data_IF_496101261212
#
_entry.id   IF_496101261212
#
_cell.length_a   1.000
_cell.length_b   1.000
_cell.length_c   1.000
_cell.angle_alpha   90.00
_cell.angle_beta   90.00
_cell.angle_gamma   90.00
#
_symmetry.space_group_name_H-M   'P 1'
#
loop_
_entity.id
_entity.type
_entity.pdbx_description
1 polymer ?
#
# COMPACT_ATOMS: atom_id res chain seq x y z
N UNK A 1 3.59 14.40 -15.65
CA UNK A 1 4.27 13.31 -14.55
C UNK A 1 3.76 13.91 -13.00
N UNK A 2 3.48 13.76 -12.18
CA UNK A 2 3.36 14.39 -10.92
C UNK A 2 4.39 14.77 -10.03
N UNK A 3 4.85 15.71 -9.49
CA UNK A 3 6.35 15.66 -9.02
C UNK A 3 6.19 15.49 -7.52
N UNK A 4 6.75 14.34 -6.92
CA UNK A 4 7.09 13.85 -5.54
C UNK A 4 8.16 15.12 -4.89
N UNK A 5 7.96 15.70 -3.79
CA UNK A 5 8.72 15.81 -2.72
C UNK A 5 8.54 15.41 -1.65
N UNK A 6 9.90 15.05 -0.92
CA UNK A 6 9.98 14.31 0.29
C UNK A 6 10.13 15.88 1.74
N UNK A 7 9.40 15.84 3.21
CA UNK A 7 9.64 16.56 3.65
C UNK A 7 9.78 15.69 5.17
N UNK A 8 11.02 15.87 6.06
CA UNK A 8 10.80 15.50 6.68
C UNK A 8 10.45 16.06 8.57
N UNK A 9 8.97 16.08 8.23
CA UNK A 9 8.28 16.46 9.20
C UNK A 9 7.49 15.25 10.25
N UNK A 10 7.69 14.78 11.29
CA UNK A 10 7.14 13.92 12.28
C UNK A 10 6.02 13.78 12.25
N UNK A 11 4.68 14.01 11.31
CA UNK A 11 3.72 13.26 11.79
C UNK A 11 3.25 12.33 11.74
N UNK A 12 2.75 11.92 13.03
CA UNK A 12 2.46 10.88 13.49
C UNK A 12 0.90 10.24 13.27
N UNK A 13 1.09 9.28 12.12
CA UNK A 13 0.25 9.22 10.99
C UNK A 13 -0.76 7.73 12.09
N UNK A 14 -0.81 7.30 13.08
CA UNK A 14 -1.16 6.15 13.73
C UNK A 14 -1.96 5.79 13.98
N UNK A 15 -3.31 6.71 14.72
CA UNK A 15 -4.64 7.03 14.58
C UNK A 15 -5.70 6.72 13.61
N UNK A 16 -5.11 7.32 12.53
CA UNK A 16 -6.04 7.61 11.08
C UNK A 16 -5.91 6.10 10.35
N UNK A 17 -4.78 5.51 10.20
CA UNK A 17 -4.26 4.36 9.63
C UNK A 17 -5.21 3.40 10.34
N UNK A 18 -5.28 3.37 11.41
CA UNK A 18 -6.22 1.88 12.10
C UNK A 18 -7.66 2.01 11.93
N UNK A 19 -7.81 3.77 12.12
CA UNK A 19 -9.39 3.70 11.47
C UNK A 19 -9.68 3.30 9.91
N UNK A 20 -8.62 3.59 9.14
CA UNK A 20 -8.98 3.10 7.67
C UNK A 20 -8.68 1.87 7.76
N UNK A 21 -8.10 1.22 8.28
CA UNK A 21 -7.96 -0.15 8.39
C UNK A 21 -8.90 -1.15 8.70
N UNK A 22 -9.66 -0.28 9.96
CA UNK A 22 -11.03 -1.00 10.50
C UNK A 22 -12.28 -1.08 9.89
N UNK A 23 -12.09 0.34 8.89
CA UNK A 23 -13.50 0.59 7.81
C UNK A 23 -13.23 -0.46 6.76
N UNK A 24 -12.26 -0.37 6.41
CA UNK A 24 -11.73 -1.50 4.96
C UNK A 24 -12.05 -2.89 5.41
N UNK A 25 -11.76 -3.28 6.65
CA UNK A 25 -12.24 -4.87 7.11
C UNK A 25 -13.79 -4.98 6.95
N UNK A 26 -14.62 -4.27 7.30
CA UNK A 26 -15.95 -4.33 7.88
C UNK A 26 -16.32 -4.09 5.98
N UNK A 27 -15.77 -3.30 5.80
CA UNK A 27 -16.21 -3.35 3.85
C UNK A 27 -15.77 -5.09 3.40
N UNK A 28 -15.29 -4.84 3.78
CA UNK A 28 -14.26 -6.56 2.80
C UNK A 28 -14.94 -7.82 3.50
N UNK A 29 -15.74 -7.56 4.67
CA UNK A 29 -16.42 -8.49 5.42
C UNK A 29 -17.76 -8.60 4.44
N UNK A 30 -18.00 -7.18 4.96
CA UNK A 30 -19.35 -7.19 4.15
C UNK A 30 -19.44 -7.47 2.55
N UNK A 31 -18.43 -7.53 1.84
CA UNK A 31 -18.79 -7.61 0.23
C UNK A 31 -18.71 -9.80 0.09
N UNK A 32 -17.37 -10.09 1.47
CA UNK A 32 -17.49 -11.53 1.31
C UNK A 32 -18.98 -12.22 1.55
N UNK A 33 -19.63 -11.79 2.70
CA UNK A 33 -20.88 -12.17 2.88
C UNK A 33 -21.55 -12.03 1.70
N UNK A 34 -21.96 -10.65 1.64
CA UNK A 34 -23.01 -11.00 0.27
C UNK A 34 -22.64 -11.05 -0.68
N UNK A 35 -21.40 -11.42 -1.22
CA UNK A 35 -21.28 -11.81 -2.85
C UNK A 35 -20.72 -13.11 -2.95
N UNK A 36 -19.63 -13.51 -2.01
CA UNK A 36 -18.65 -14.71 -2.16
C UNK A 36 -19.44 -15.88 -1.57
N UNK A 37 -20.36 -15.33 -0.63
CA UNK A 37 -21.08 -17.15 -0.13
C UNK A 37 -21.89 -17.59 -0.88
N UNK A 38 -22.80 -16.67 -1.77
CA UNK A 38 -23.58 -17.39 -2.89
C UNK A 38 -23.82 -17.76 -4.26
N UNK A 39 -22.45 -17.68 -4.86
CA UNK A 39 -22.36 -17.63 -5.91
C UNK A 39 -20.56 -18.68 -6.21
N UNK A 40 -21.03 -19.78 -6.37
CA UNK A 40 -19.74 -20.76 -6.73
C UNK A 40 -18.90 -20.48 -7.59
N UNK A 41 -19.66 -19.79 -8.50
CA UNK A 41 -18.68 -19.65 -9.95
C UNK A 41 -17.55 -18.30 -9.78
N UNK A 42 -18.08 -16.98 -9.00
CA UNK A 42 -17.99 -16.06 -8.56
C UNK A 42 -16.53 -16.19 -7.50
N UNK A 43 -16.74 -17.27 -6.87
CA UNK A 43 -15.81 -17.79 -6.11
C UNK A 43 -14.46 -18.06 -6.91
N UNK A 44 -14.57 -18.58 -7.84
CA UNK A 44 -13.39 -19.21 -8.72
C UNK A 44 -12.27 -17.94 -8.97
N UNK A 45 -13.32 -16.63 -9.97
CA UNK A 45 -12.61 -15.64 -9.85
C UNK A 45 -11.99 -15.11 -8.94
N UNK A 46 -12.76 -15.07 -7.91
CA UNK A 46 -12.02 -14.34 -6.75
C UNK A 46 -10.75 -15.54 -5.91
N UNK A 47 -11.01 -16.21 -6.37
CA UNK A 47 -9.40 -16.92 -5.89
C UNK A 47 -8.64 -17.06 -7.00
N UNK A 48 -8.55 -16.59 -7.91
CA UNK A 48 -7.85 -16.83 -9.34
C UNK A 48 -7.26 -14.97 -9.38
N UNK A 49 -8.04 -14.07 -9.22
CA UNK A 49 -7.17 -12.64 -8.19
C UNK A 49 -7.09 -13.21 -7.12
N UNK A 50 -7.22 -13.56 -6.28
CA UNK A 50 -5.95 -13.65 -4.86
C UNK A 50 -5.10 -14.35 -5.09
N UNK A 51 -4.90 -15.60 -5.70
CA UNK A 51 -3.31 -15.90 -6.34
C UNK A 51 -2.97 -15.47 -6.91
N UNK A 52 -3.63 -14.38 -8.60
CA UNK A 52 -2.67 -13.25 -9.06
C UNK A 52 -2.00 -12.62 -7.96
N UNK A 53 -2.79 -11.61 -7.06
CA UNK A 53 -2.18 -10.85 -6.03
C UNK A 53 -1.40 -11.36 -5.28
N UNK A 54 -1.23 -12.38 -4.70
CA UNK A 54 -0.19 -13.58 -3.88
C UNK A 54 0.93 -13.41 -4.70
N UNK A 55 1.12 -13.71 -5.65
CA UNK A 55 2.22 -14.33 -6.55
C UNK A 55 2.79 -12.63 -6.87
N UNK A 56 2.01 -11.81 -7.03
CA UNK A 56 2.70 -10.23 -7.47
C UNK A 56 3.33 -9.86 -6.04
N UNK A 57 2.67 -10.24 -4.86
CA UNK A 57 3.15 -9.62 -3.48
C UNK A 57 4.35 -10.46 -3.50
N UNK A 58 4.35 -11.84 -3.48
CA UNK A 58 5.58 -12.81 -3.15
C UNK A 58 6.36 -11.89 -4.67
N UNK A 59 6.44 -11.41 -5.35
CA UNK A 59 7.45 -11.20 -6.41
C UNK A 59 8.25 -9.50 -5.60
N UNK A 60 7.45 -9.14 -5.36
CA UNK A 60 7.59 -7.44 -4.90
C UNK A 60 8.49 -7.69 -3.15
N UNK A 61 8.11 -8.41 -2.80
CA UNK A 61 8.55 -8.71 -1.16
C UNK A 61 10.31 -9.21 -1.68
N UNK A 62 9.95 -9.88 -2.65
CA UNK A 62 11.33 -10.74 -2.76
C UNK A 62 12.55 -9.58 -3.09
N UNK A 63 11.92 -8.35 -3.79
CA UNK A 63 12.71 -7.53 -4.48
C UNK A 63 13.67 -7.22 -3.84
N UNK A 64 15.45 -7.13 -3.79
CA UNK A 64 16.21 -6.79 -2.94
C UNK A 64 16.27 -4.92 -2.67
N UNK A 65 15.14 -4.18 -3.39
CA UNK A 65 15.48 -3.08 -3.00
C UNK A 65 14.61 -2.87 -1.79
N UNK A 66 13.29 -3.84 -1.84
CA UNK A 66 12.38 -3.66 -0.73
C UNK A 66 13.21 -4.30 0.97
N UNK A 67 13.67 -5.22 0.84
CA UNK A 67 15.00 -4.81 2.07
C UNK A 67 15.68 -4.46 2.18
N UNK A 68 16.44 -3.45 1.58
CA UNK A 68 17.83 -2.43 1.61
C UNK A 68 16.90 -0.81 1.91
N UNK A 69 15.71 -0.57 1.18
CA UNK A 69 15.28 0.68 1.32
C UNK A 69 14.17 1.04 2.40
N UNK A 70 13.58 0.05 2.50
CA UNK A 70 11.88 -0.39 3.39
C UNK A 70 12.05 -1.35 5.03
N UNK A 71 13.29 -2.00 4.89
CA UNK A 71 13.41 -3.23 5.64
C UNK A 71 12.37 -4.61 6.19
N UNK A 72 11.72 -4.60 4.57
CA UNK A 72 10.37 -5.91 4.45
C UNK A 72 11.09 -6.96 4.10
N UNK A 73 11.11 -8.42 5.07
CA UNK A 73 11.52 -9.55 4.42
C UNK A 73 10.82 -10.45 3.59
N UNK A 74 11.51 -11.16 2.96
CA UNK A 74 10.55 -12.18 1.96
C UNK A 74 9.43 -12.68 2.86
N UNK A 75 10.16 -13.28 3.99
CA UNK A 75 9.00 -13.95 5.37
C UNK A 75 7.68 -12.22 5.31
N UNK A 76 7.82 -11.44 5.69
CA UNK A 76 7.15 -10.64 6.28
C UNK A 76 5.94 -10.75 5.68
N UNK A 77 4.93 -10.92 6.92
CA UNK A 77 3.11 -10.89 6.32
C UNK A 77 2.40 -9.72 5.93
N UNK A 78 1.69 -9.76 4.59
CA UNK A 78 0.84 -8.99 3.55
C UNK A 78 0.95 -7.43 4.56
N UNK A 79 0.15 -7.90 6.02
CA UNK A 79 -0.13 -6.76 7.02
C UNK A 79 0.92 -5.81 7.46
N UNK A 80 2.50 -6.61 7.78
CA UNK A 80 3.60 -5.87 7.72
C UNK A 80 4.11 -4.85 6.52
N UNK A 81 3.83 -5.71 5.86
CA UNK A 81 4.43 -5.13 4.20
C UNK A 81 3.48 -3.59 4.06
N UNK A 82 1.77 -3.44 4.03
CA UNK A 82 1.35 -2.66 4.33
C UNK A 82 1.62 -0.82 5.41
N UNK A 83 1.76 -1.81 5.98
CA UNK A 83 2.24 -0.71 7.09
C UNK A 83 3.53 0.16 7.07
N UNK A 84 4.93 -1.30 6.86
CA UNK A 84 5.98 -0.41 6.45
C UNK A 84 6.11 0.23 5.28
N UNK A 85 5.43 -0.23 4.18
CA UNK A 85 5.61 0.24 2.48
C UNK A 85 4.64 1.39 2.38
N UNK A 86 3.57 1.06 2.28
CA UNK A 86 2.39 1.81 1.82
C UNK A 86 1.76 2.72 2.87
N UNK A 87 1.46 2.73 4.30
CA UNK A 87 1.07 3.19 5.10
C UNK A 87 1.95 4.50 5.52
N UNK A 88 2.35 5.39 4.81
CA UNK A 88 3.33 6.25 4.38
C UNK A 88 2.07 7.74 4.53
N UNK A 89 2.33 8.65 5.81
CA UNK A 89 1.75 10.02 5.82
C UNK A 89 1.97 10.67 3.84
N UNK A 90 1.01 11.02 3.27
CA UNK A 90 1.67 11.58 2.03
C UNK A 90 0.12 13.02 2.17
N UNK A 91 0.52 13.71 1.70
CA UNK A 91 -0.15 15.12 1.29
C UNK A 91 -0.59 15.79 -0.12
N UNK A 92 -1.25 15.76 -1.02
CA UNK A 92 -1.45 16.37 -1.92
C UNK A 92 -1.30 17.90 -1.79
N UNK A 93 -0.50 18.87 -2.45
CA UNK A 93 -0.33 20.17 -2.58
C UNK A 93 -0.36 20.68 -4.08
N UNK A 94 -0.95 21.38 -4.10
CA UNK A 94 -1.38 22.33 -5.49
C UNK A 94 -0.31 23.42 -5.41
N UNK A 95 0.79 23.35 -6.02
CA UNK A 95 1.68 24.51 -6.11
C UNK A 95 1.82 25.10 -7.61
N UNK A 96 1.41 26.55 -7.68
CA UNK A 96 0.89 27.41 -9.07
C UNK A 96 -0.02 26.47 -9.75
N UNK A 97 0.59 25.81 -11.04
CA UNK A 97 -0.16 25.03 -12.22
C UNK A 97 -0.04 23.67 -11.84
N UNK A 98 1.05 23.19 -10.89
CA UNK A 98 1.22 21.63 -10.92
C UNK A 98 0.52 21.19 -9.10
N UNK A 99 0.20 19.69 -9.39
CA UNK A 99 -0.05 19.04 -8.10
C UNK A 99 1.51 18.08 -7.85
N UNK A 100 1.81 18.36 -6.33
CA UNK A 100 2.98 17.98 -6.04
C UNK A 100 2.59 16.98 -4.67
N UNK A 101 2.93 15.67 -4.62
CA UNK A 101 3.00 14.27 -4.10
C UNK A 101 4.30 15.09 -2.91
N UNK A 102 3.58 15.88 -1.30
CA UNK A 102 4.21 15.47 -0.30
C UNK A 102 4.20 14.32 0.68
N UNK A 103 5.86 13.84 0.10
CA UNK A 103 6.14 12.04 1.24
C UNK A 103 6.04 12.64 2.41
N UNK A 104 6.14 12.77 3.72
CA UNK A 104 6.40 12.91 5.19
C UNK A 104 7.27 11.53 5.33
N UNK A 105 8.47 10.92 5.21
CA UNK A 105 8.84 9.91 5.37
C UNK A 105 10.45 10.41 5.23
N UNK A 106 11.52 9.37 6.27
CA UNK A 106 12.40 9.14 6.26
C UNK A 106 13.31 7.95 5.54
N UNK A 107 12.19 7.30 4.54
CA UNK A 107 12.59 6.70 3.64
C UNK A 107 12.87 6.99 2.24
N UNK A 108 13.82 6.31 1.35
CA UNK A 108 13.94 7.11 -0.15
C UNK A 108 12.72 6.85 -0.98
N UNK A 109 12.03 6.99 -1.01
CA UNK A 109 10.40 7.01 -1.71
C UNK A 109 10.92 7.34 -2.81
N UNK A 110 11.83 8.56 -3.72
CA UNK A 110 12.52 9.45 -4.57
C UNK A 110 12.81 8.33 -5.68
N UNK A 111 13.60 7.63 -4.75
CA UNK A 111 13.97 6.23 -5.81
C UNK A 111 13.08 5.59 -6.12
N UNK A 112 11.76 5.31 -5.95
CA UNK A 112 11.02 4.54 -7.11
C UNK A 112 11.14 5.00 -8.20
N UNK A 113 10.91 6.68 -7.95
CA UNK A 113 10.13 7.17 -9.13
C UNK A 113 11.59 7.99 -10.26
N UNK A 114 12.55 7.64 -10.02
CA UNK A 114 13.92 7.97 -10.62
C UNK A 114 14.42 7.49 -11.96
N UNK A 115 13.84 6.03 -11.80
CA UNK A 115 14.13 5.58 -13.17
C UNK A 115 13.20 5.15 -14.03
N UNK A 116 12.06 6.22 -14.11
CA UNK A 116 10.78 5.51 -14.83
C UNK A 116 10.89 6.60 -16.11
#
# INVERSE_FOLDING_TARGET
MAKVQQKSEKITAFGGIFFVLDKFDSILSSVIDSHLKSFMNQNTVFLLITAMAANFYRYIVALPLMAVLFGIKATDRVKSFMFRFIAVPAKWVKTARQYKLNIYSNKPYNLIWEHG
#
